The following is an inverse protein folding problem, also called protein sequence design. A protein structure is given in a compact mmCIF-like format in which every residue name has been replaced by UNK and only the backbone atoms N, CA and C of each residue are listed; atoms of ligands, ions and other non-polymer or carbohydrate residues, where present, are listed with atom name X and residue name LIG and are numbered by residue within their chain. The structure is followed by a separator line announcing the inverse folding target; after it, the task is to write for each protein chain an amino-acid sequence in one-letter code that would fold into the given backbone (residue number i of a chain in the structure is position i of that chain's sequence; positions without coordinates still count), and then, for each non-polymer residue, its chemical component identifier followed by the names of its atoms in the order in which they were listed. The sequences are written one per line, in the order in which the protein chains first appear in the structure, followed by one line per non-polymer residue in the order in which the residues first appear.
data_IF_780278284390
#
_entry.id   IF_780278284390
#
_cell.length_a   1.000
_cell.length_b   1.000
_cell.length_c   1.000
_cell.angle_alpha   90.00
_cell.angle_beta   90.00
_cell.angle_gamma   90.00
#
_symmetry.space_group_name_H-M   'P 1'
#
loop_
_entity.id
_entity.type
_entity.pdbx_description
1 polymer ?
#
# COMPACT_ATOMS: atom_id res chain seq x y z
N UNK A 1 42.85 38.28 -28.15
CA UNK A 1 44.02 39.42 -27.52
C UNK A 1 43.40 39.78 -25.96
N UNK A 2 43.83 39.07 -25.50
CA UNK A 2 43.23 39.19 -23.79
C UNK A 2 42.21 40.83 -23.32
N UNK A 3 41.24 40.38 -22.08
CA UNK A 3 41.67 40.86 -21.08
C UNK A 3 39.90 40.19 -20.88
N UNK A 4 39.56 39.83 -19.34
CA UNK A 4 39.51 39.52 -17.69
C UNK A 4 38.65 39.96 -16.98
N UNK A 5 37.76 39.16 -15.88
CA UNK A 5 36.74 39.41 -15.26
C UNK A 5 37.09 38.49 -14.84
N UNK A 6 36.96 39.56 -13.01
CA UNK A 6 37.29 39.33 -11.65
C UNK A 6 36.34 39.16 -10.87
N UNK A 7 36.02 37.98 -10.30
CA UNK A 7 34.84 37.99 -9.14
C UNK A 7 34.69 38.52 -8.27
N UNK A 8 33.02 38.77 -7.81
CA UNK A 8 32.76 39.91 -6.61
C UNK A 8 31.66 38.67 -5.81
N UNK A 9 32.05 38.57 -4.92
CA UNK A 9 31.31 38.50 -3.52
C UNK A 9 30.09 39.45 -3.48
N UNK A 10 28.78 38.77 -2.87
CA UNK A 10 27.66 39.85 -2.43
C UNK A 10 27.21 39.37 -0.91
N UNK A 11 27.56 39.70 0.49
CA UNK A 11 26.90 38.98 1.19
C UNK A 11 26.69 40.29 2.24
N UNK A 12 25.45 40.69 2.09
CA UNK A 12 24.76 41.05 3.78
C UNK A 12 23.07 41.62 2.97
N UNK A 13 22.14 41.22 4.36
CA UNK A 13 21.17 41.81 4.18
C UNK A 13 19.98 40.53 4.87
N UNK A 14 19.99 40.13 5.96
CA UNK A 14 18.84 39.86 6.74
C UNK A 14 19.10 39.74 7.95
N UNK A 15 19.26 40.90 8.98
CA UNK A 15 18.99 41.05 10.24
C UNK A 15 18.36 41.72 11.34
N UNK A 16 17.52 41.33 12.14
CA UNK A 16 16.10 41.87 12.72
C UNK A 16 14.57 41.82 12.44
N UNK A 17 14.42 40.31 12.66
CA UNK A 17 13.74 40.43 14.14
C UNK A 17 13.79 39.66 15.31
N UNK A 18 14.08 39.66 16.21
CA UNK A 18 14.05 39.25 17.76
C UNK A 18 13.02 38.21 18.07
N UNK A 19 12.81 37.14 18.35
CA UNK A 19 12.57 36.17 19.12
C UNK A 19 11.21 36.28 19.95
N UNK A 20 10.46 35.24 20.41
CA UNK A 20 10.74 33.79 20.78
C UNK A 20 10.16 32.57 20.36
N UNK A 21 9.88 31.97 19.47
CA UNK A 21 9.77 30.68 19.58
C UNK A 21 10.81 29.94 20.52
N UNK A 22 10.23 29.17 21.52
CA UNK A 22 10.44 28.22 22.71
C UNK A 22 10.40 27.21 22.62
N UNK A 23 10.81 26.44 21.51
CA UNK A 23 10.43 24.64 21.36
C UNK A 23 11.67 23.85 20.60
N UNK A 24 12.10 23.20 21.74
CA UNK A 24 12.97 21.76 21.54
C UNK A 24 14.30 21.89 20.97
N UNK A 25 15.32 22.68 21.63
CA UNK A 25 16.45 22.44 21.43
C UNK A 25 17.02 20.87 21.93
N UNK A 26 17.00 19.78 21.04
CA UNK A 26 18.77 19.41 20.43
C UNK A 26 18.48 19.70 19.19
N UNK A 27 19.23 20.60 18.55
CA UNK A 27 19.45 20.85 18.12
C UNK A 27 21.20 19.75 17.41
N UNK A 28 20.95 19.09 17.04
CA UNK A 28 22.52 17.93 16.20
C UNK A 28 23.08 19.28 15.60
N UNK A 29 24.71 19.41 15.89
CA UNK A 29 25.66 19.75 15.13
C UNK A 29 25.91 19.49 13.78
N UNK A 30 26.22 19.83 12.54
CA UNK A 30 26.69 19.08 11.61
C UNK A 30 27.33 18.10 11.09
N UNK A 31 28.70 18.24 12.13
CA UNK A 31 29.43 16.37 12.70
C UNK A 31 28.47 15.55 13.36
N UNK A 32 27.47 15.65 13.96
CA UNK A 32 26.64 15.25 14.96
C UNK A 32 25.78 14.11 13.81
N UNK A 33 24.71 15.55 13.35
CA UNK A 33 23.79 15.13 12.35
C UNK A 33 25.06 14.47 10.83
N UNK A 34 25.76 14.40 10.43
CA UNK A 34 26.48 13.55 9.81
C UNK A 34 26.78 12.01 10.37
N UNK A 35 27.65 12.38 11.50
CA UNK A 35 27.41 11.36 12.19
C UNK A 35 26.06 9.99 12.18
N UNK A 36 25.04 11.00 12.83
CA UNK A 36 23.57 10.37 12.65
C UNK A 36 23.26 9.76 11.33
N UNK A 37 23.03 10.78 10.35
CA UNK A 37 22.90 10.36 8.86
C UNK A 37 23.81 8.88 8.46
N UNK A 38 25.03 8.65 9.19
CA UNK A 38 25.81 7.55 8.59
C UNK A 38 25.66 6.38 9.64
N UNK A 39 24.85 6.71 10.99
CA UNK A 39 24.43 5.49 11.66
C UNK A 39 22.84 5.59 11.51
N UNK A 40 22.51 3.98 10.46
CA UNK A 40 21.57 3.57 10.75
C UNK A 40 21.11 3.09 12.02
N UNK A 41 20.30 3.95 12.60
CA UNK A 41 19.59 3.44 14.44
C UNK A 41 18.58 2.88 14.11
N UNK A 42 17.68 2.53 12.53
CA UNK A 42 16.76 1.80 13.08
C UNK A 42 16.93 0.29 12.85
N UNK A 43 16.38 -0.43 13.25
CA UNK A 43 16.49 -1.67 13.66
C UNK A 43 17.73 -2.86 14.09
N UNK A 44 17.52 -2.86 15.54
CA UNK A 44 18.25 -3.65 16.24
C UNK A 44 17.68 -4.91 15.52
N UNK A 45 16.68 -5.29 15.44
CA UNK A 45 16.09 -6.30 14.45
C UNK A 45 16.60 -7.05 13.10
N UNK A 46 17.63 -7.74 12.42
CA UNK A 46 17.59 -8.07 11.53
C UNK A 46 16.59 -8.15 10.64
N UNK A 47 16.65 -7.49 9.26
CA UNK A 47 15.27 -7.47 8.27
C UNK A 47 15.21 -8.85 7.67
N UNK A 48 14.04 -9.09 6.96
CA UNK A 48 13.76 -10.27 6.44
C UNK A 48 14.33 -10.33 5.39
N UNK A 49 15.35 -9.45 4.46
CA UNK A 49 16.34 -9.85 3.10
C UNK A 49 17.43 -10.39 3.15
N UNK A 50 17.45 -11.38 2.21
CA UNK A 50 18.83 -12.51 1.99
C UNK A 50 19.72 -11.14 1.59
N UNK A 51 19.29 -10.50 0.70
CA UNK A 51 20.38 -10.09 0.13
C UNK A 51 21.53 -8.67 0.31
N UNK A 52 20.94 -8.07 1.65
CA UNK A 52 21.56 -7.00 2.72
C UNK A 52 20.69 -7.17 3.46
N UNK A 53 21.41 -8.24 4.65
CA UNK A 53 21.34 -8.27 5.78
C UNK A 53 22.10 -6.93 6.47
N UNK A 54 21.65 -6.51 8.04
CA UNK A 54 22.44 -5.69 8.93
C UNK A 54 23.82 -6.64 9.10
N UNK A 55 24.23 -7.70 9.11
CA UNK A 55 25.25 -9.04 9.20
C UNK A 55 25.86 -8.84 8.26
N UNK A 56 25.34 -8.50 6.73
CA UNK A 56 26.03 -8.46 5.74
C UNK A 56 26.75 -6.96 5.71
N UNK A 57 26.51 -5.99 5.86
CA UNK A 57 26.86 -4.56 5.76
C UNK A 57 28.08 -4.69 7.04
N UNK A 58 27.99 -5.59 8.42
CA UNK A 58 28.91 -5.21 9.31
C UNK A 58 30.19 -5.80 8.71
N UNK A 59 29.88 -6.98 7.86
CA UNK A 59 30.88 -7.42 7.35
C UNK A 59 31.61 -6.80 6.25
N UNK A 60 30.95 -6.19 5.08
CA UNK A 60 31.29 -4.92 4.40
C UNK A 60 32.52 -4.03 4.83
N UNK A 61 31.85 -3.75 5.99
CA UNK A 61 32.55 -2.55 6.97
C UNK A 61 33.85 -3.26 7.28
N UNK A 62 33.52 -4.42 8.19
CA UNK A 62 34.71 -5.14 8.71
C UNK A 62 35.93 -4.88 7.66
N UNK A 63 35.24 -5.95 6.51
CA UNK A 63 36.53 -5.98 5.18
C UNK A 63 37.11 -4.72 4.99
N UNK A 64 36.51 -3.44 4.72
CA UNK A 64 36.59 -2.70 4.15
C UNK A 64 37.93 -1.96 5.19
N UNK A 65 38.42 -1.74 6.44
CA UNK A 65 39.06 -1.52 7.58
C UNK A 65 39.92 -2.92 8.04
N UNK A 66 40.24 -3.53 7.08
CA UNK A 66 40.94 -5.04 7.16
C UNK A 66 41.97 -4.99 6.51
N UNK A 67 43.41 -4.76 7.20
CA UNK A 67 44.37 -4.83 6.24
C UNK A 67 44.73 -6.33 5.84
N UNK A 68 46.24 -6.13 5.03
CA UNK A 68 46.34 -7.44 4.46
C UNK A 68 47.41 -8.27 5.23
N UNK A 69 47.96 -8.37 6.38
CA UNK A 69 48.40 -8.30 7.49
C UNK A 69 47.36 -8.97 8.61
N UNK A 70 46.37 -8.76 9.02
CA UNK A 70 45.65 -9.05 9.94
C UNK A 70 44.93 -9.79 9.71
N UNK A 71 45.31 -11.04 9.56
CA UNK A 71 45.09 -12.43 9.62
C UNK A 71 43.54 -13.47 10.21
N UNK A 72 44.17 -13.16 11.30
CA UNK A 72 43.18 -13.30 12.72
C UNK A 72 41.48 -12.77 12.08
N UNK A 73 41.75 -11.33 12.03
CA UNK A 73 40.31 -10.51 11.64
C UNK A 73 39.74 -10.83 10.47
N UNK A 74 40.95 -11.37 9.44
CA UNK A 74 40.50 -12.02 7.93
C UNK A 74 39.72 -13.06 8.50
N UNK A 75 39.81 -14.26 9.04
CA UNK A 75 39.57 -15.51 9.54
C UNK A 75 38.52 -15.74 10.27
N UNK A 76 38.22 -14.40 11.16
CA UNK A 76 37.05 -14.02 11.80
C UNK A 76 35.92 -13.30 11.20
N UNK A 77 36.24 -12.86 10.09
CA UNK A 77 35.13 -12.31 9.47
C UNK A 77 34.29 -13.74 8.46
N UNK A 78 35.52 -14.45 7.75
CA UNK A 78 35.61 -15.51 6.99
C UNK A 78 34.25 -16.18 8.41
N UNK A 79 34.61 -16.75 9.21
CA UNK A 79 34.00 -17.44 10.23
C UNK A 79 32.25 -17.06 10.44
N UNK A 80 32.63 -16.00 10.44
CA UNK A 80 31.53 -15.20 11.13
C UNK A 80 30.27 -14.96 9.53
N UNK A 81 30.67 -15.38 8.23
CA UNK A 81 29.93 -14.97 6.82
C UNK A 81 29.69 -16.62 6.92
N UNK A 82 30.36 -17.76 7.15
CA UNK A 82 30.18 -19.05 7.20
C UNK A 82 28.71 -19.87 7.84
N UNK A 83 29.01 -19.08 9.43
CA UNK A 83 27.45 -19.38 9.86
C UNK A 83 26.05 -18.96 8.85
N UNK A 84 24.84 -20.37 8.76
CA UNK A 84 24.08 -19.63 8.68
C UNK A 84 23.09 -18.65 9.39
N UNK A 85 21.82 -18.24 8.41
CA UNK A 85 21.28 -17.06 8.89
C UNK A 85 19.92 -17.53 10.13
N UNK A 86 19.78 -17.55 11.08
CA UNK A 86 18.65 -17.59 11.51
C UNK A 86 17.49 -17.75 10.99
N UNK A 87 16.05 -18.55 10.80
CA UNK A 87 15.08 -18.18 9.83
C UNK A 87 14.28 -17.28 10.13
N UNK A 88 14.39 -16.31 9.26
CA UNK A 88 13.61 -14.48 9.91
C UNK A 88 12.39 -14.97 9.68
N UNK A 89 11.39 -16.13 9.42
CA UNK A 89 10.21 -16.62 9.29
C UNK A 89 9.47 -17.44 10.26
N UNK A 90 9.50 -16.76 11.34
CA UNK A 90 9.54 -17.63 12.72
C UNK A 90 8.29 -18.56 12.00
N UNK A 91 7.78 -19.91 13.03
CA UNK A 91 6.70 -20.24 12.82
C UNK A 91 5.45 -20.01 13.13
N UNK A 92 4.21 -19.98 13.19
CA UNK A 92 3.11 -19.46 13.01
C UNK A 92 3.24 -17.50 12.54
N UNK A 93 4.23 -17.80 11.97
CA UNK A 93 4.19 -16.03 11.41
C UNK A 93 2.63 -16.12 10.46
N UNK A 94 1.59 -15.37 10.42
CA UNK A 94 0.88 -14.84 9.60
C UNK A 94 1.19 -14.27 7.61
N UNK A 95 0.35 -14.58 7.52
CA UNK A 95 0.84 -14.20 5.77
C UNK A 95 1.00 -12.74 5.79
N UNK A 96 1.64 -12.41 4.97
CA UNK A 96 1.88 -10.76 4.66
C UNK A 96 1.96 -10.82 3.47
N UNK A 97 2.28 -9.42 2.95
CA UNK A 97 2.35 -8.85 1.51
C UNK A 97 3.51 -8.66 0.95
N UNK A 98 4.38 -8.46 2.12
CA UNK A 98 5.77 -7.97 2.44
C UNK A 98 6.48 -9.75 1.74
N UNK A 99 6.01 -10.46 2.28
CA UNK A 99 6.37 -11.87 1.51
C UNK A 99 6.15 -12.22 -0.18
N UNK A 100 5.52 -11.47 -0.55
CA UNK A 100 5.47 -11.72 -1.79
C UNK A 100 6.51 -10.72 -2.56
N UNK A 101 7.01 -11.39 -3.89
CA UNK A 101 8.03 -10.49 -4.30
C UNK A 101 7.45 -10.25 -6.09
N UNK A 102 7.92 -9.20 -6.44
CA UNK A 102 7.87 -9.14 -7.90
C UNK A 102 9.09 -9.99 -8.29
N UNK A 103 9.09 -10.66 -9.75
CA UNK A 103 9.89 -11.11 -10.30
C UNK A 103 10.19 -10.03 -11.46
N UNK A 104 11.60 -9.63 -11.62
CA UNK A 104 11.71 -8.98 -12.84
C UNK A 104 11.39 -9.14 -13.75
N UNK A 105 10.93 -8.76 -15.34
CA UNK A 105 10.70 -9.49 -16.63
C UNK A 105 12.36 -10.03 -17.40
N UNK A 106 13.22 -9.27 -17.17
CA UNK A 106 14.56 -9.67 -17.43
C UNK A 106 14.71 -10.74 -17.20
N UNK A 107 14.32 -11.54 -16.30
CA UNK A 107 14.06 -12.98 -15.77
C UNK A 107 13.36 -13.97 -16.68
N UNK A 108 12.53 -13.25 -17.21
CA UNK A 108 11.57 -14.26 -18.39
C UNK A 108 11.17 -13.84 -19.10
N UNK A 109 11.70 -12.94 -19.66
CA UNK A 109 11.25 -12.36 -21.21
C UNK A 109 12.82 -11.13 -21.74
N UNK A 110 12.54 -10.62 -23.23
CA UNK A 110 13.21 -9.66 -23.90
C UNK A 110 12.43 -8.53 -23.55
N UNK A 111 13.17 -7.46 -22.46
CA UNK A 111 12.36 -6.77 -22.22
C UNK A 111 12.80 -5.33 -23.08
N UNK A 112 12.19 -4.95 -24.00
CA UNK A 112 12.20 -3.79 -24.36
C UNK A 112 11.91 -2.58 -23.31
N UNK A 113 13.08 -1.69 -23.32
CA UNK A 113 13.35 -0.55 -22.60
C UNK A 113 11.83 0.18 -21.68
N UNK A 114 11.31 -0.58 -20.60
CA UNK A 114 10.05 -0.26 -19.94
C UNK A 114 9.84 0.99 -19.34
N UNK A 115 11.30 1.16 -18.80
CA UNK A 115 11.42 1.98 -18.27
C UNK A 115 11.35 3.59 -18.81
N UNK A 116 11.02 3.86 -20.16
CA UNK A 116 11.45 5.04 -20.68
C UNK A 116 9.81 5.02 -21.18
N UNK A 117 8.89 4.08 -21.14
CA UNK A 117 7.41 4.10 -21.80
C UNK A 117 6.46 3.89 -20.42
N UNK A 118 4.81 5.22 -20.56
CA UNK A 118 4.20 5.15 -19.46
C UNK A 118 3.34 3.89 -19.18
N UNK A 119 3.41 3.96 -18.11
CA UNK A 119 2.74 2.81 -17.51
C UNK A 119 1.48 3.14 -17.21
N UNK A 120 -0.24 2.62 -17.68
CA UNK A 120 -1.36 3.32 -17.75
C UNK A 120 -1.72 2.78 -16.66
N UNK A 121 -2.04 3.58 -15.14
CA UNK A 121 -2.88 3.49 -13.90
C UNK A 121 -4.75 3.42 -14.06
N UNK A 122 -4.88 4.12 -15.07
CA UNK A 122 -6.58 4.25 -15.27
C UNK A 122 -7.21 2.98 -14.75
N UNK A 123 -8.12 2.64 -13.96
CA UNK A 123 -8.96 1.46 -13.66
C UNK A 123 -10.73 1.95 -13.75
N UNK A 124 -11.31 0.82 -13.81
CA UNK A 124 -12.58 1.00 -13.98
C UNK A 124 -13.25 0.06 -13.17
N UNK A 125 -14.10 0.40 -12.44
CA UNK A 125 -14.81 -0.31 -11.92
C UNK A 125 -16.62 -0.48 -12.43
N UNK A 126 -17.02 -1.82 -12.24
CA UNK A 126 -18.02 -1.97 -12.85
C UNK A 126 -17.93 -0.69 -14.34
N UNK A 127 -19.49 -0.47 -14.54
CA UNK A 127 -19.66 0.09 -15.68
C UNK A 127 -19.58 1.69 -15.80
N UNK A 128 -19.57 2.32 -15.17
CA UNK A 128 -20.20 3.94 -14.50
C UNK A 128 -18.92 4.56 -14.14
N UNK A 129 -17.95 3.55 -12.92
CA UNK A 129 -16.93 4.25 -11.91
C UNK A 129 -15.51 4.07 -13.20
N UNK A 130 -14.62 5.26 -13.48
CA UNK A 130 -13.61 5.32 -14.01
C UNK A 130 -12.62 6.23 -12.87
N UNK A 131 -11.53 6.09 -12.98
CA UNK A 131 -10.58 6.62 -12.07
C UNK A 131 -9.58 6.62 -12.89
N UNK A 132 -8.75 7.80 -12.31
CA UNK A 132 -7.22 7.83 -12.81
C UNK A 132 -6.10 6.81 -12.12
N UNK A 133 -6.63 6.58 -10.81
CA UNK A 133 -6.03 5.98 -10.33
C UNK A 133 -6.26 4.54 -9.51
N UNK A 134 -5.48 3.29 -9.44
CA UNK A 134 -6.42 2.21 -8.68
C UNK A 134 -6.44 2.28 -7.24
N UNK A 135 -7.03 3.13 -6.70
CA UNK A 135 -6.87 3.88 -5.16
C UNK A 135 -8.13 4.42 -4.74
N UNK A 136 -8.93 3.93 -3.64
CA UNK A 136 -9.99 4.16 -2.74
C UNK A 136 -9.26 4.63 -1.47
N UNK A 137 -10.25 5.25 -1.02
CA UNK A 137 -9.64 5.81 0.08
C UNK A 137 -10.68 5.75 1.26
N UNK A 138 -10.75 5.30 2.46
CA UNK A 138 -12.04 5.28 3.48
C UNK A 138 -11.40 5.71 4.82
N UNK A 139 -12.24 5.35 5.74
CA UNK A 139 -12.37 5.62 7.43
C UNK A 139 -12.15 7.03 7.77
N UNK A 140 -12.72 8.13 7.39
CA UNK A 140 -12.29 9.66 7.47
C UNK A 140 -13.69 9.97 7.49
N UNK A 141 -14.51 9.67 7.30
CA UNK A 141 -16.03 10.01 8.09
C UNK A 141 -16.07 11.45 9.36
N UNK A 142 -15.07 9.93 10.67
CA UNK A 142 -15.02 10.88 11.70
C UNK A 142 -13.75 11.45 12.13
N UNK A 143 -13.03 11.85 10.85
CA UNK A 143 -11.96 12.76 11.42
C UNK A 143 -12.06 14.29 11.30
N UNK A 144 -11.14 15.03 11.71
CA UNK A 144 -11.32 16.33 12.00
C UNK A 144 -11.67 17.09 10.51
N UNK A 145 -12.55 18.19 10.48
CA UNK A 145 -13.30 18.71 9.25
C UNK A 145 -11.66 18.80 8.70
N UNK A 146 -10.81 19.87 9.07
CA UNK A 146 -9.71 20.09 8.36
C UNK A 146 -8.89 19.10 7.46
N UNK A 147 -8.56 17.84 8.31
CA UNK A 147 -8.23 16.66 7.41
C UNK A 147 -9.24 16.37 6.63
N UNK A 148 -10.16 15.65 6.92
CA UNK A 148 -11.32 15.53 5.17
C UNK A 148 -11.13 16.45 4.00
N UNK A 149 -11.12 17.67 4.47
CA UNK A 149 -10.79 18.73 3.63
C UNK A 149 -9.73 18.66 2.73
N UNK A 150 -8.75 18.12 3.45
CA UNK A 150 -7.43 17.87 3.13
C UNK A 150 -7.24 16.67 2.28
N UNK A 151 -7.74 15.66 2.70
CA UNK A 151 -7.76 14.45 1.89
C UNK A 151 -8.70 14.37 0.61
N UNK A 152 -9.76 15.29 0.43
CA UNK A 152 -10.69 15.67 -0.42
C UNK A 152 -10.33 16.26 -1.52
N UNK A 153 -9.11 17.41 -0.90
CA UNK A 153 -8.69 17.70 -2.04
C UNK A 153 -7.54 17.60 -2.57
N UNK A 154 -6.59 16.40 -2.36
CA UNK A 154 -6.07 15.49 -2.26
C UNK A 154 -6.49 14.48 -3.18
N UNK A 155 -7.60 13.77 -2.96
CA UNK A 155 -8.21 12.57 -3.60
C UNK A 155 -8.72 13.18 -5.35
N UNK A 156 -9.23 14.43 -5.64
CA UNK A 156 -9.59 15.21 -6.47
C UNK A 156 -8.44 15.61 -7.00
N UNK A 157 -7.12 15.82 -6.94
CA UNK A 157 -5.91 16.25 -7.62
C UNK A 157 -5.40 15.07 -7.78
N UNK A 158 -5.94 13.75 -7.33
CA UNK A 158 -4.97 12.67 -7.64
C UNK A 158 -6.31 11.53 -8.62
N UNK A 159 -6.99 12.00 -8.60
CA UNK A 159 -8.13 11.04 -9.74
C UNK A 159 -8.40 10.14 -9.22
N UNK A 160 -8.85 10.16 -7.83
CA UNK A 160 -8.77 9.05 -6.48
C UNK A 160 -10.46 9.23 -6.39
N UNK A 161 -10.82 8.07 -5.43
CA UNK A 161 -12.32 7.69 -4.64
C UNK A 161 -12.57 7.99 -3.18
N UNK A 162 -13.43 7.87 -2.86
CA UNK A 162 -13.41 7.94 -1.34
C UNK A 162 -14.71 7.08 -0.99
N UNK A 163 -14.41 6.41 -0.20
CA UNK A 163 -15.33 5.03 0.33
C UNK A 163 -15.60 5.60 1.82
N UNK A 164 -16.93 6.11 2.05
CA UNK A 164 -17.56 6.39 3.74
C UNK A 164 -18.82 6.21 3.42
N UNK A 165 -19.51 7.02 4.76
CA UNK A 165 -20.94 7.09 5.23
C UNK A 165 -21.37 8.59 4.55
N UNK A 166 -20.59 9.56 4.29
CA UNK A 166 -20.73 11.11 4.04
C UNK A 166 -20.12 11.36 2.79
N UNK A 167 -20.74 12.09 1.94
CA UNK A 167 -20.77 11.99 0.49
C UNK A 167 -18.74 13.69 1.14
N UNK A 168 -17.99 13.10 -0.18
CA UNK A 168 -16.89 14.12 0.27
C UNK A 168 -16.99 15.55 -0.21
N UNK A 169 -17.90 16.02 -0.61
CA UNK A 169 -18.18 17.15 -1.24
C UNK A 169 -18.00 17.14 -2.77
N UNK A 170 -17.72 18.45 -3.63
CA UNK A 170 -17.59 18.32 -4.99
C UNK A 170 -16.37 17.62 -5.92
N UNK A 171 -16.56 17.18 -7.14
CA UNK A 171 -15.57 16.12 -7.31
C UNK A 171 -14.54 15.53 -7.21
N UNK A 172 -15.39 14.72 -6.11
CA UNK A 172 -14.95 12.99 -5.42
C UNK A 172 -15.73 12.52 -5.71
N UNK A 173 -15.26 11.17 -6.70
CA UNK A 173 -16.12 10.05 -6.57
C UNK A 173 -16.33 9.64 -5.31
N UNK A 174 -17.56 8.98 -5.19
CA UNK A 174 -18.00 8.42 -3.76
C UNK A 174 -18.60 6.85 -3.90
N UNK A 175 -18.38 6.20 -3.08
CA UNK A 175 -19.49 5.35 -2.87
C UNK A 175 -19.85 4.90 -1.23
N UNK A 176 -21.01 4.82 -1.05
CA UNK A 176 -21.30 4.95 0.23
C UNK A 176 -21.49 3.92 0.81
N UNK A 177 -21.11 3.51 1.88
CA UNK A 177 -20.96 2.58 3.01
C UNK A 177 -22.41 2.45 3.52
N UNK A 178 -23.46 1.70 3.29
CA UNK A 178 -24.43 0.95 3.88
C UNK A 178 -24.64 0.05 4.68
N UNK A 179 -24.88 0.05 6.01
CA UNK A 179 -25.19 -0.68 7.34
C UNK A 179 -26.30 -0.94 7.46
N UNK A 180 -27.03 -1.94 7.83
CA UNK A 180 -28.56 -3.00 7.40
C UNK A 180 -28.86 -2.18 8.84
N UNK A 181 -30.23 -1.31 8.58
CA UNK A 181 -31.33 -0.75 9.45
C UNK A 181 -30.44 0.89 10.12
N UNK A 182 -29.13 1.16 9.67
CA UNK A 182 -28.06 2.29 10.38
C UNK A 182 -28.32 3.53 9.59
N UNK A 183 -28.45 2.82 8.11
CA UNK A 183 -27.96 4.35 7.00
C UNK A 183 -28.83 4.30 5.68
N UNK A 184 -29.23 5.26 4.91
CA UNK A 184 -30.49 5.47 3.59
C UNK A 184 -29.13 5.21 2.85
N UNK A 185 -29.60 5.29 1.63
CA UNK A 185 -28.88 5.32 0.12
C UNK A 185 -29.17 6.77 0.07
N UNK A 186 -27.80 7.54 -0.32
CA UNK A 186 -27.88 9.25 -0.92
C UNK A 186 -27.70 9.25 -2.27
N UNK A 187 -28.87 10.10 -2.92
CA UNK A 187 -28.94 9.80 -4.17
C UNK A 187 -27.70 10.73 -5.17
N UNK A 188 -26.71 11.08 -4.27
CA UNK A 188 -25.51 12.17 -5.07
C UNK A 188 -24.14 10.76 -4.85
N UNK A 189 -24.29 9.78 -4.08
CA UNK A 189 -23.78 8.32 -4.42
C UNK A 189 -23.51 7.93 -5.85
N UNK A 190 -22.40 7.97 -6.27
CA UNK A 190 -21.66 7.01 -7.29
C UNK A 190 -21.89 5.54 -7.11
N UNK A 191 -21.90 4.73 -6.12
CA UNK A 191 -22.17 3.62 -5.88
C UNK A 191 -22.93 3.56 -4.15
N UNK A 192 -22.90 2.30 -4.33
CA UNK A 192 -24.03 1.60 -2.81
C UNK A 192 -23.29 0.68 -2.46
N UNK A 193 -22.34 0.41 -1.15
CA UNK A 193 -21.38 -0.98 -0.49
C UNK A 193 -22.25 -0.87 0.61
N UNK A 194 -22.94 -2.46 0.51
CA UNK A 194 -23.29 -3.06 1.31
C UNK A 194 -22.46 -3.72 1.94
N UNK A 195 -22.16 -3.39 3.86
CA UNK A 195 -21.52 -3.80 4.73
C UNK A 195 -21.79 -5.14 5.05
N UNK A 196 -21.36 -6.17 4.88
CA UNK A 196 -21.71 -7.54 5.32
C UNK A 196 -20.33 -7.89 6.56
N UNK A 197 -20.98 -8.23 7.62
CA UNK A 197 -19.89 -8.36 8.56
C UNK A 197 -19.10 -9.87 8.20
N UNK A 198 -18.54 -10.49 8.86
CA UNK A 198 -18.35 -11.88 8.97
C UNK A 198 -19.10 -13.47 8.74
N UNK A 199 -20.39 -12.33 8.47
CA UNK A 199 -21.29 -13.66 8.08
C UNK A 199 -22.16 -12.94 7.02
N UNK A 200 -22.62 -14.37 5.90
CA UNK A 200 -23.47 -13.36 4.75
C UNK A 200 -24.71 -12.96 5.56
N UNK A 201 -25.81 -12.17 4.97
CA UNK A 201 -27.37 -11.93 5.26
C UNK A 201 -27.70 -10.84 3.61
N UNK A 202 -28.61 -11.53 3.11
CA UNK A 202 -29.43 -11.25 1.73
C UNK A 202 -29.62 -9.78 2.43
N UNK A 203 -29.37 -8.93 1.64
CA UNK A 203 -29.78 -7.77 1.64
C UNK A 203 -30.41 -6.86 -0.23
N UNK A 204 -31.52 -6.02 -0.19
CA UNK A 204 -32.27 -5.99 -1.36
C UNK A 204 -31.99 -4.97 -1.99
N UNK A 205 -30.66 -4.72 -3.12
CA UNK A 205 -30.27 -3.95 -3.46
C UNK A 205 -31.83 -3.29 -4.09
N UNK A 206 -31.38 -1.58 -4.30
CA UNK A 206 -32.50 -0.56 -4.65
C UNK A 206 -30.89 0.61 -5.15
N UNK A 207 -31.12 0.55 -6.76
CA UNK A 207 -30.00 2.28 -7.12
C UNK A 207 -31.38 2.51 -7.27
N UNK A 208 -31.07 4.11 -6.58
CA UNK A 208 -31.60 5.31 -6.47
C UNK A 208 -32.00 6.17 -8.28
N UNK A 209 -30.71 5.40 -8.78
CA UNK A 209 -30.45 6.33 -10.49
C UNK A 209 -30.22 5.26 -11.20
N UNK A 210 -30.41 4.99 -12.57
CA UNK A 210 -29.42 4.07 -13.54
C UNK A 210 -28.07 4.61 -13.84
N UNK A 211 -27.62 3.74 -13.38
CA UNK A 211 -26.25 3.59 -13.59
C UNK A 211 -25.03 4.11 -11.88
N UNK A 212 -25.98 4.23 -10.68
CA UNK A 212 -25.63 4.08 -9.63
C UNK A 212 -24.89 2.77 -9.38
N UNK A 213 -23.75 2.08 -8.75
CA UNK A 213 -23.08 0.91 -8.49
C UNK A 213 -23.69 0.50 -7.53
N UNK A 214 -23.84 -0.63 -7.06
CA UNK A 214 -24.15 -1.85 -6.39
C UNK A 214 -22.65 -2.54 -6.07
N UNK A 215 -22.24 -2.45 -4.68
CA UNK A 215 -21.21 -3.32 -4.14
C UNK A 215 -21.80 -3.86 -2.88
N UNK A 216 -21.18 -5.01 -2.78
CA UNK A 216 -21.02 -6.04 -1.73
C UNK A 216 -19.80 -5.74 -0.87
N UNK A 217 -19.40 -5.34 0.71
CA UNK A 217 -18.67 -5.63 1.22
C UNK A 217 -18.40 -6.89 1.79
N UNK A 218 -17.29 -8.11 2.22
CA UNK A 218 -17.47 -9.51 2.51
C UNK A 218 -16.23 -9.53 2.88
N UNK A 219 -15.66 -10.32 4.57
CA UNK A 219 -14.82 -11.27 4.75
C UNK A 219 -14.53 -12.72 3.91
N UNK A 220 -13.36 -13.50 4.23
CA UNK A 220 -12.99 -14.69 3.63
C UNK A 220 -14.30 -15.75 4.09
N UNK A 221 -15.02 -15.80 5.31
CA UNK A 221 -16.34 -16.64 5.70
C UNK A 221 -16.88 -16.64 5.11
N UNK A 222 -17.73 -15.48 4.57
CA UNK A 222 -19.23 -15.08 3.75
C UNK A 222 -18.56 -14.99 2.50
N UNK A 223 -17.33 -15.22 2.03
CA UNK A 223 -17.51 -15.06 -0.02
C UNK A 223 -18.45 -16.42 -0.72
N UNK A 224 -18.34 -17.30 0.30
CA UNK A 224 -18.88 -18.63 -0.30
C UNK A 224 -20.45 -18.28 -0.56
N UNK A 225 -21.28 -17.49 0.43
CA UNK A 225 -22.51 -17.12 -0.39
C UNK A 225 -22.83 -16.21 -0.85
N UNK A 226 -21.61 -14.54 -0.46
CA UNK A 226 -21.73 -13.84 -0.94
C UNK A 226 -21.32 -13.28 -2.29
N UNK A 227 -20.66 -14.00 -2.52
CA UNK A 227 -20.21 -14.04 -4.59
C UNK A 227 -21.32 -14.73 -5.42
N UNK A 228 -22.05 -15.84 -5.49
CA UNK A 228 -23.15 -16.21 -6.24
C UNK A 228 -24.39 -15.28 -5.66
N UNK A 229 -24.44 -14.84 -4.62
CA UNK A 229 -25.76 -13.74 -4.35
C UNK A 229 -25.16 -12.72 -5.37
N UNK A 230 -24.13 -11.97 -5.45
CA UNK A 230 -23.78 -10.65 -5.43
C UNK A 230 -24.19 -10.81 -7.06
N UNK A 231 -23.63 -11.55 -7.76
CA UNK A 231 -23.95 -12.76 -9.36
C UNK A 231 -25.37 -12.36 -9.75
N UNK A 232 -25.90 -13.29 -8.85
CA UNK A 232 -27.61 -13.43 -8.92
C UNK A 232 -28.32 -12.63 -9.14
N UNK A 233 -28.40 -11.17 -8.42
CA UNK A 233 -28.59 -9.63 -8.23
C UNK A 233 -27.82 -8.96 -8.79
N UNK A 234 -27.05 -8.88 -9.73
CA UNK A 234 -26.62 -7.81 -10.63
C UNK A 234 -25.70 -7.09 -10.21
N UNK A 235 -25.02 -7.38 -8.71
CA UNK A 235 -24.21 -6.38 -8.02
C UNK A 235 -23.28 -6.09 -9.20
N UNK A 236 -22.33 -4.87 -9.38
CA UNK A 236 -20.98 -4.34 -9.89
C UNK A 236 -19.48 -4.58 -9.72
N UNK A 237 -19.61 -5.14 -8.08
CA UNK A 237 -18.43 -5.38 -7.77
C UNK A 237 -18.19 -5.60 -5.99
N UNK A 238 -17.54 -6.14 -6.05
CA UNK A 238 -17.21 -6.80 -4.43
C UNK A 238 -15.96 -6.26 -3.66
N UNK A 239 -16.54 -6.06 -2.87
CA UNK A 239 -14.97 -5.23 -1.50
C UNK A 239 -14.67 -6.30 -0.68
N UNK A 240 -13.46 -6.49 -0.89
CA UNK A 240 -13.02 -7.90 0.06
C UNK A 240 -12.28 -7.10 1.53
N UNK A 241 -13.01 -7.41 2.45
CA UNK A 241 -12.54 -7.38 3.78
C UNK A 241 -11.33 -8.14 3.94
N UNK A 242 -9.96 -7.97 3.47
CA UNK A 242 -8.72 -8.31 4.10
C UNK A 242 -8.45 -7.94 5.69
N UNK A 243 -8.78 -7.39 6.55
CA UNK A 243 -9.16 -7.10 7.61
C UNK A 243 -10.83 -7.03 8.25
N UNK A 244 -11.26 -6.79 9.39
CA UNK A 244 -12.44 -6.68 10.14
C UNK A 244 -13.11 -5.87 8.80
N UNK A 245 -14.28 -5.19 9.76
CA UNK A 245 -15.27 -4.54 9.20
C UNK A 245 -15.13 -2.78 8.46
N UNK A 246 -15.27 -2.56 6.97
CA UNK A 246 -14.93 -1.23 6.70
C UNK A 246 -15.13 -0.64 7.39
N UNK A 247 -16.41 -0.56 7.90
CA UNK A 247 -17.22 0.09 8.76
C UNK A 247 -16.77 0.72 9.46
N UNK A 248 -15.76 -0.20 10.43
CA UNK A 248 -14.64 0.40 11.57
C UNK A 248 -13.91 0.92 11.48
N UNK A 249 -13.56 2.15 11.95
CA UNK A 249 -12.36 3.25 11.41
C UNK A 249 -11.07 2.52 12.11
N UNK A 250 -10.24 2.58 10.91
CA UNK A 250 -8.50 2.19 11.50
C UNK A 250 -8.31 0.95 11.95
N UNK A 251 -9.74 0.02 11.69
CA UNK A 251 -10.04 -1.75 12.25
C UNK A 251 -8.43 -2.30 11.61
N UNK A 252 -7.62 -1.95 10.67
CA UNK A 252 -6.40 -2.77 9.95
C UNK A 252 -5.22 -2.45 11.24
N UNK A 253 -5.05 -1.62 12.34
CA UNK A 253 -4.40 -1.08 13.46
C UNK A 253 -4.49 -1.81 14.64
N UNK A 254 -5.36 -2.96 14.37
CA UNK A 254 -6.01 -4.16 15.83
C UNK A 254 -5.32 -5.83 15.30
N UNK A 255 -5.39 -6.01 14.02
CA UNK A 255 -5.35 -7.51 13.36
C UNK A 255 -4.38 -7.15 12.09
N UNK A 256 -3.43 -8.10 11.98
CA UNK A 256 -2.89 -8.52 10.60
C UNK A 256 -3.69 -8.95 9.12
N UNK A 257 -3.88 -8.35 8.30
CA UNK A 257 -5.02 -8.94 6.83
C UNK A 257 -5.04 -10.07 6.87
N UNK A 258 -5.89 -10.80 6.79
CA UNK A 258 -6.10 -11.81 6.47
C UNK A 258 -6.53 -12.31 4.39
N UNK A 259 -5.31 -12.39 4.09
CA UNK A 259 -5.14 -12.72 2.66
C UNK A 259 -5.64 -13.77 1.66
N UNK A 260 -6.35 -14.52 2.71
CA UNK A 260 -6.99 -15.73 2.06
C UNK A 260 -8.39 -14.95 1.25
N UNK A 261 -8.97 -13.84 1.58
CA UNK A 261 -10.02 -13.46 1.24
C UNK A 261 -10.08 -13.02 -0.31
N UNK A 262 -8.58 -12.69 -0.92
CA UNK A 262 -8.35 -12.46 -1.90
C UNK A 262 -8.63 -13.76 -2.96
N UNK A 263 -7.77 -15.01 -2.66
CA UNK A 263 -7.54 -16.01 -3.04
C UNK A 263 -8.91 -16.88 -3.15
N UNK A 264 -9.65 -17.24 -1.91
CA UNK A 264 -11.43 -17.57 -2.13
C UNK A 264 -11.90 -16.85 -3.28
N UNK A 265 -12.34 -15.74 -3.13
CA UNK A 265 -13.01 -14.39 -3.79
C UNK A 265 -12.30 -15.25 -5.29
N UNK A 266 -11.16 -15.21 -5.87
CA UNK A 266 -10.81 -15.52 -6.92
C UNK A 266 -11.13 -17.30 -7.50
N UNK A 267 -11.05 -18.05 -6.47
CA UNK A 267 -11.61 -19.10 -6.36
C UNK A 267 -12.78 -19.83 -6.83
N UNK A 268 -13.57 -18.98 -6.19
CA UNK A 268 -15.05 -19.28 -6.12
C UNK A 268 -15.21 -18.78 -7.69
N UNK A 269 -15.30 -17.22 -8.00
CA UNK A 269 -15.41 -16.97 -9.52
C UNK A 269 -14.89 -17.90 -10.70
N UNK A 270 -13.82 -18.70 -10.29
CA UNK A 270 -12.93 -19.50 -11.18
C UNK A 270 -13.97 -20.30 -11.23
N UNK A 271 -14.71 -21.24 -9.79
CA UNK A 271 -15.77 -22.37 -10.25
C UNK A 271 -16.70 -21.92 -10.83
N UNK A 272 -17.31 -21.24 -10.72
CA UNK A 272 -18.54 -20.36 -11.53
C UNK A 272 -18.12 -19.81 -12.86
N UNK A 273 -17.13 -19.72 -13.38
CA UNK A 273 -16.26 -19.05 -14.64
C UNK A 273 -17.31 -17.92 -14.76
N UNK A 274 -16.91 -17.06 -14.09
CA UNK A 274 -17.58 -15.42 -13.72
C UNK A 274 -16.91 -14.57 -12.86
N UNK A 275 -15.16 -14.63 -13.56
CA UNK A 275 -14.31 -13.96 -12.75
C UNK A 275 -14.00 -12.71 -13.36
N UNK A 276 -14.98 -12.16 -14.48
CA UNK A 276 -14.66 -10.68 -15.20
C UNK A 276 -16.20 -10.10 -14.64
N UNK A 277 -17.50 -10.68 -14.04
CA UNK A 277 -18.44 -10.34 -13.74
C UNK A 277 -18.80 -9.36 -12.61
N UNK A 278 -17.19 -9.53 -11.85
CA UNK A 278 -17.58 -8.67 -10.63
C UNK A 278 -16.30 -8.15 -10.87
N UNK A 279 -15.87 -6.31 -10.66
CA UNK A 279 -14.79 -5.85 -10.21
C UNK A 279 -14.68 -5.80 -8.96
N UNK A 280 -13.50 -6.38 -8.67
CA UNK A 280 -13.02 -6.68 -7.45
C UNK A 280 -12.20 -5.63 -6.67
N UNK A 281 -12.79 -4.95 -5.21
CA UNK A 281 -12.07 -4.08 -4.19
C UNK A 281 -11.24 -4.64 -3.40
N UNK A 282 -9.88 -4.25 -2.99
CA UNK A 282 -9.59 -4.90 -1.66
C UNK A 282 -8.95 -3.84 -0.39
N UNK A 283 -9.88 -4.13 0.60
CA UNK A 283 -9.48 -3.51 1.80
C UNK A 283 -8.61 -4.16 2.70
N UNK A 284 -7.60 -3.63 3.30
CA UNK A 284 -6.46 -4.27 4.02
C UNK A 284 -5.19 -4.21 4.01
N UNK A 285 -4.77 -3.65 5.03
CA UNK A 285 -3.38 -3.13 5.21
C UNK A 285 -2.65 -2.92 3.98
N UNK A 286 -3.00 -1.87 3.14
CA UNK A 286 -2.21 -1.53 2.17
C UNK A 286 -1.66 -0.58 2.78
N UNK A 287 -0.23 0.03 2.09
CA UNK A 287 0.46 1.00 2.82
C UNK A 287 1.36 1.95 1.61
N UNK A 288 1.50 0.76 0.11
CA UNK A 288 2.42 1.39 -0.42
C UNK A 288 2.10 1.17 -2.11
N UNK A 289 1.91 1.90 -3.07
CA UNK A 289 1.71 1.69 -4.19
C UNK A 289 2.26 0.05 -5.25
N UNK A 290 3.18 -0.43 -4.22
CA UNK A 290 3.66 -1.85 -3.99
C UNK A 290 2.89 -2.79 -4.14
N UNK A 291 1.91 -2.75 -2.61
CA UNK A 291 0.94 -3.50 -1.97
C UNK A 291 -0.21 -3.24 -3.05
N UNK A 292 -0.53 -2.48 -4.13
CA UNK A 292 -1.41 -2.08 -4.35
C UNK A 292 -1.49 -3.05 -5.85
N UNK A 293 -0.18 -2.72 -6.21
CA UNK A 293 0.27 -3.70 -7.49
C UNK A 293 0.57 -5.27 -7.09
N UNK A 294 0.51 -5.43 -6.50
CA UNK A 294 0.11 -7.17 -5.23
C UNK A 294 -1.20 -7.54 -5.64
N UNK A 295 -1.67 -6.26 -5.50
CA UNK A 295 -3.42 -6.62 -5.23
C UNK A 295 -4.39 -7.09 -6.54
N UNK A 296 -3.75 -5.99 -7.73
CA UNK A 296 -3.87 -5.59 -9.01
C UNK A 296 -3.62 -7.16 -9.55
N UNK A 297 -2.12 -7.74 -9.56
CA UNK A 297 -1.73 -8.47 -9.91
C UNK A 297 -2.88 -10.00 -9.25
N UNK A 298 -3.40 -9.85 -8.44
CA UNK A 298 -4.42 -10.86 -7.77
C UNK A 298 -5.66 -10.95 -8.56
N UNK A 299 -5.97 -9.80 -9.47
CA UNK A 299 -7.15 -9.94 -10.08
C UNK A 299 -8.45 -8.87 -9.71
N UNK A 300 -7.66 -8.20 -8.47
CA UNK A 300 -8.45 -6.63 -7.79
C UNK A 300 -8.58 -5.64 -9.16
N UNK A 301 -9.45 -4.96 -9.32
CA UNK A 301 -8.96 -3.59 -9.69
C UNK A 301 -8.99 -2.81 -9.31
N UNK A 302 -8.90 -2.52 -7.69
CA UNK A 302 -8.88 -1.54 -7.02
C UNK A 302 -7.62 -2.00 -5.39
N UNK A 303 -7.30 -0.48 -5.21
CA UNK A 303 -6.66 -0.99 -3.11
C UNK A 303 -7.19 -0.17 -2.65
N UNK A 304 -8.22 -0.56 -1.39
CA UNK A 304 -8.84 1.05 -0.99
C UNK A 304 -7.29 1.17 0.46
N UNK A 305 -7.08 2.40 0.80
CA UNK A 305 -6.12 3.02 1.49
C UNK A 305 -6.93 3.55 3.32
N UNK A 306 -6.26 2.89 4.13
CA UNK A 306 -7.06 3.61 5.48
C UNK A 306 -5.99 4.45 6.09
N UNK A 307 -5.13 3.81 7.06
CA UNK A 307 -4.19 3.55 7.64
C UNK A 307 -3.09 5.01 7.88
N UNK A 308 -2.69 3.92 6.19
CA UNK A 308 -1.68 4.80 5.89
C UNK A 308 -1.62 6.28 5.28
N UNK A 309 -2.87 6.29 4.52
CA UNK A 309 -2.95 7.73 4.32
C UNK A 309 -3.38 8.62 5.57
N UNK A 310 -4.17 7.83 6.63
CA UNK A 310 -4.15 8.84 7.97
C UNK A 310 -3.14 9.36 8.62
N UNK A 311 -1.96 8.61 8.69
CA UNK A 311 -0.43 9.05 9.07
C UNK A 311 0.08 9.71 8.27
N UNK A 312 0.14 10.07 6.73
CA UNK A 312 0.57 10.83 5.79
C UNK A 312 -0.06 12.05 6.29
N UNK A 313 -1.44 12.11 6.63
CA UNK A 313 -2.41 13.59 7.02
C UNK A 313 -1.67 13.76 8.24
N UNK A 314 -0.95 13.23 9.13
CA UNK A 314 -0.24 13.63 10.34
C UNK A 314 -0.81 13.46 11.62
N UNK A 315 -2.01 11.71 11.36
CA UNK A 315 -2.55 10.80 12.16
C UNK A 315 -1.12 10.21 13.05
N UNK A 316 -1.54 10.17 14.02
CA UNK A 316 -0.96 9.40 15.06
C UNK A 316 -1.26 8.35 15.87
N UNK A 317 -1.14 7.15 16.07
CA UNK A 317 -1.46 6.29 16.26
C UNK A 317 -1.78 5.98 17.99
N UNK A 318 -2.72 5.77 18.52
CA UNK A 318 -3.04 6.02 20.19
C UNK A 318 -4.06 4.56 20.14
N UNK A 319 -4.13 3.66 21.16
CA UNK A 319 -4.84 2.39 21.22
C UNK A 319 -5.99 2.14 19.72
N UNK A 320 -4.38 1.62 19.02
CA UNK A 320 -5.31 0.91 17.86
C UNK A 320 -5.96 1.94 17.65
N UNK A 321 -6.01 3.26 17.09
CA UNK A 321 -6.51 4.01 16.49
C UNK A 321 -5.93 5.50 16.26
N UNK A 322 -6.43 6.48 15.09
CA UNK A 322 -5.47 7.32 14.71
C UNK A 322 -6.42 8.72 15.70
N UNK A 323 -5.37 9.48 16.19
CA UNK A 323 -5.69 10.94 16.57
C UNK A 323 -4.68 12.52 15.66
N UNK A 324 -5.82 12.89 15.67
CA UNK A 324 -5.28 13.88 14.79
C UNK A 324 -4.97 15.21 15.76
N UNK A 325 -3.92 15.79 16.28
CA UNK A 325 -3.84 16.81 16.73
C UNK A 325 -4.19 18.52 16.22
N UNK A 326 -4.57 18.73 14.93
CA UNK A 326 -4.93 19.81 14.52
C UNK A 326 -3.90 20.49 14.66
N UNK A 327 -2.62 20.21 14.31
CA UNK A 327 -1.82 21.86 14.54
C UNK A 327 -1.23 22.36 13.26
N UNK A 328 -1.26 21.31 12.04
CA UNK A 328 -1.16 21.11 11.00
C UNK A 328 -2.32 21.87 9.82
N UNK A 329 -1.70 22.87 8.90
CA UNK A 329 -3.02 23.47 8.19
C UNK A 329 -3.11 22.61 6.62
N UNK A 330 -4.41 23.75 6.51
CA UNK A 330 -5.08 22.30 5.55
C UNK A 330 -4.18 22.27 4.28
N UNK A 331 -3.29 23.43 3.59
CA UNK A 331 -2.33 23.43 3.07
C UNK A 331 -1.21 22.28 3.12
N UNK A 332 -0.81 22.39 3.75
CA UNK A 332 0.13 21.29 4.62
C UNK A 332 -0.34 19.70 4.27
N UNK A 333 -1.81 19.66 5.17
CA UNK A 333 -2.08 18.23 4.91
C UNK A 333 -2.32 17.69 3.28
N UNK A 334 -2.98 18.71 2.81
CA UNK A 334 -3.37 18.66 1.18
C UNK A 334 -1.74 18.19 0.17
N UNK A 335 -1.25 18.94 1.08
CA UNK A 335 0.27 18.66 -0.07
C UNK A 335 0.61 17.54 0.53
N UNK A 336 0.99 17.10 1.73
CA UNK A 336 1.59 15.78 1.78
C UNK A 336 0.08 14.40 1.96
N UNK A 337 -0.89 14.33 1.51
CA UNK A 337 -1.71 14.08 0.55
C UNK A 337 -1.39 13.47 -0.58
N UNK A 338 -1.49 14.69 -1.46
CA UNK A 338 -1.28 14.80 -2.58
C UNK A 338 0.28 14.47 -3.16
N UNK A 339 1.36 14.20 -2.32
CA UNK A 339 2.71 13.76 -2.56
C UNK A 339 2.61 12.10 -2.08
N UNK A 340 1.63 11.79 -1.25
CA UNK A 340 2.18 10.20 -1.07
C UNK A 340 0.69 9.57 -1.94
N UNK A 341 0.18 10.54 -2.63
CA UNK A 341 -0.83 9.65 -3.60
C UNK A 341 0.21 9.63 -4.99
N UNK A 342 0.71 10.64 -5.00
CA UNK A 342 1.61 10.42 -6.19
C UNK A 342 3.06 9.68 -5.94
N UNK A 343 3.31 9.78 -4.81
CA UNK A 343 4.54 8.53 -4.48
C UNK A 343 4.12 7.00 -4.55
N UNK A 344 2.71 6.71 -4.20
CA UNK A 344 2.01 5.45 -4.69
C UNK A 344 1.73 5.11 -6.11
N UNK A 345 1.46 6.01 -6.84
CA UNK A 345 1.09 5.80 -7.97
C UNK A 345 2.33 5.54 -8.60
N UNK A 346 3.41 6.61 -8.66
CA UNK A 346 4.64 6.15 -9.08
C UNK A 346 5.59 4.28 -8.66
N UNK A 347 5.18 3.99 -7.39
CA UNK A 347 5.39 3.00 -6.80
C UNK A 347 4.89 1.83 -7.91
N UNK A 348 3.23 1.83 -7.98
CA UNK A 348 2.74 0.66 -8.55
C UNK A 348 3.21 0.82 -10.42
N UNK A 349 3.68 2.10 -10.90
CA UNK A 349 3.96 2.54 -12.21
C UNK A 349 5.07 1.51 -12.37
N UNK A 350 5.98 1.64 -10.98
CA UNK A 350 7.48 1.14 -11.44
C UNK A 350 7.63 -0.25 -11.55
N UNK A 351 6.38 -1.21 -10.95
CA UNK A 351 6.23 -2.41 -10.48
C UNK A 351 5.86 -2.68 -12.65
N UNK A 352 4.84 -1.86 -12.87
CA UNK A 352 4.18 -2.29 -14.09
C UNK A 352 5.57 -2.57 -14.69
N UNK A 353 6.05 -1.48 -15.10
CA UNK A 353 7.38 -1.39 -16.23
C UNK A 353 8.03 -2.15 -15.36
N UNK A 354 8.80 -2.60 -14.45
CA UNK A 354 9.63 -3.68 -13.77
C UNK A 354 9.24 -5.02 -14.63
N UNK A 355 8.24 -5.59 -14.35
CA UNK A 355 7.50 -6.83 -14.87
C UNK A 355 7.36 -6.16 -15.98
N UNK A 356 7.70 -5.54 -17.35
CA UNK A 356 7.37 -5.74 -18.48
C UNK A 356 5.86 -5.02 -19.06
N UNK A 357 5.51 -4.39 -18.12
CA UNK A 357 4.04 -4.16 -18.68
C UNK A 357 3.45 -2.92 -18.62
N UNK A 358 3.14 -2.46 -19.84
CA UNK A 358 2.67 -0.77 -19.74
C UNK A 358 1.25 -0.33 -19.23
N UNK A 359 0.52 -1.22 -18.42
CA UNK A 359 -0.95 -0.87 -18.00
C UNK A 359 -0.30 -2.05 -16.42
N UNK A 360 -0.91 -1.59 -15.61
CA UNK A 360 -0.96 -1.87 -13.94
C UNK A 360 -1.83 -3.22 -14.13
N UNK A 361 -3.41 -3.31 -14.73
CA UNK A 361 -4.07 -4.22 -14.94
C UNK A 361 -3.86 -5.41 -15.84
N UNK A 362 -2.52 -5.45 -16.69
CA UNK A 362 -2.21 -6.58 -17.49
C UNK A 362 -1.07 -6.99 -15.93
N UNK A 363 -1.04 -6.76 -14.63
CA UNK A 363 0.11 -7.63 -13.94
C UNK A 363 -1.15 -8.67 -13.63
N UNK A 364 0.12 -10.09 -13.55
CA UNK A 364 -0.39 -11.36 -13.21
C UNK A 364 0.12 -11.89 -12.34
N UNK A 365 -0.69 -12.50 -11.54
CA UNK A 365 0.16 -13.81 -10.56
C UNK A 365 1.54 -14.45 -10.70
N UNK A 366 1.53 -14.50 -12.14
CA UNK A 366 2.60 -15.45 -12.23
C UNK A 366 3.96 -14.23 -12.43
N UNK A 367 3.95 -13.08 -12.36
CA UNK A 367 4.73 -11.79 -12.16
C UNK A 367 5.63 -11.79 -11.08
N UNK A 368 4.54 -12.88 -9.87
CA UNK A 368 4.97 -12.59 -7.93
C UNK A 368 5.61 -14.13 -7.94
N UNK A 369 6.01 -14.27 -6.83
CA UNK A 369 6.27 -15.13 -5.59
C UNK A 369 6.51 -15.17 -4.59
N UNK A 370 6.04 -16.22 -3.75
CA UNK A 370 5.95 -16.10 -2.36
C UNK A 370 7.42 -16.37 -1.70
N UNK A 371 7.90 -15.59 -0.50
CA UNK A 371 9.12 -15.81 0.12
C UNK A 371 8.89 -16.64 1.48
N UNK A 372 7.40 -16.81 1.86
CA UNK A 372 6.93 -17.87 3.18
C UNK A 372 5.38 -19.00 3.11
N UNK A 373 5.97 -19.61 3.20
CA UNK A 373 5.04 -20.93 3.50
C UNK A 373 3.54 -20.55 3.86
N UNK A 374 3.10 -19.24 4.84
CA UNK A 374 1.92 -19.15 5.00
C UNK A 374 1.34 -18.21 4.14
N UNK A 375 2.09 -17.72 3.60
CA UNK A 375 1.93 -16.39 2.15
C UNK A 375 1.51 -16.89 1.03
N UNK A 376 2.48 -18.36 0.79
CA UNK A 376 2.33 -18.76 -0.65
C UNK A 376 0.56 -19.75 -0.15
N UNK A 377 0.24 -20.28 0.77
CA UNK A 377 -0.96 -20.94 1.20
C UNK A 377 -2.36 -20.00 1.32
N UNK A 378 -1.42 -18.49 1.65
CA UNK A 378 -3.06 -18.18 1.89
C UNK A 378 -3.24 -17.56 0.55
N UNK A 379 -2.53 -16.50 -0.46
CA UNK A 379 -2.06 -15.92 -1.65
C UNK A 379 -2.70 -17.05 -2.78
N UNK A 380 -2.35 -18.26 -2.37
CA UNK A 380 -2.41 -19.40 -4.13
C UNK A 380 -0.93 -19.08 -4.26
N UNK A 381 0.13 -17.76 -4.19
CA UNK A 381 1.14 -17.60 -5.01
C UNK A 381 2.25 -18.84 -5.16
N UNK A 382 2.91 -19.10 -5.82
CA UNK A 382 3.76 -20.28 -6.08
C UNK A 382 5.46 -19.82 -5.04
N UNK A 383 5.92 -20.65 -4.64
CA UNK A 383 6.99 -20.63 -3.39
C UNK A 383 8.38 -20.14 -4.85
N UNK A 384 9.54 -19.03 -4.33
CA UNK A 384 10.34 -18.82 -5.37
C UNK A 384 11.21 -20.50 -5.61
N UNK A 385 11.28 -21.04 -4.42
CA UNK A 385 11.73 -22.48 -4.85
C UNK A 385 11.18 -23.30 -5.46
N UNK A 386 9.82 -23.40 -6.28
CA UNK A 386 9.11 -24.42 -6.56
C UNK A 386 7.97 -25.18 -5.07
N UNK A 387 7.06 -25.83 -5.87
CA UNK A 387 6.24 -26.37 -5.24
C UNK A 387 6.37 -27.04 -3.83
N UNK A 388 7.87 -27.04 -3.89
CA UNK A 388 7.77 -28.63 -2.62
C UNK A 388 9.34 -28.03 -2.11
N UNK A 389 10.02 -28.26 -0.75
CA UNK A 389 11.44 -28.06 -0.34
C UNK A 389 11.59 -28.98 -1.88
N UNK A 390 13.36 -28.24 -2.09
CA UNK A 390 14.01 -28.51 -3.07
C UNK A 390 15.00 -29.78 -1.71
N UNK A 391 14.57 -31.05 -1.53
CA UNK A 391 15.32 -31.80 -0.87
C UNK A 391 16.90 -31.96 -1.67
N UNK A 392 17.00 -31.75 -3.05
CA UNK A 392 18.98 -31.96 -3.23
C UNK A 392 18.83 -30.54 -4.40
N UNK A 393 20.18 -30.44 -4.50
CA UNK A 393 20.56 -29.16 -5.62
C UNK A 393 21.35 -29.73 -6.63
#
# INVERSE_FOLDING_TARGET
SVRGRTIFTFQKGLDVIRRPVAEMHRVYDLETAKRQATRCLRCDTETGSAGYSRRTREHIHAMAKTGLNEIDKQQRILSARLRPRDNPFPPGRSAHLDDVVFMSAALTRLVIDPYREACSMGTKIGESLELELPFFFTGFDGAPPEVRQALFRSLKAGGCAYIGFQPPGEGVRWLQLLVDGDSEPHPEAGGLVYVMGNKFRAVKPERLYKGQLIGLAAAAPALAEAIPYALDNSFDFMLLNGTGDIADPWVELRQAPDLTVIRDAIKILRSLNMEEELSLLYYGGLRTGTDVAKVLAMNCNAGVFSAAMGIALGGVIENDRLQFSGKLSIEDLSAAGENWIKAASQEAAIIGRCTGKTNVHNLEPEDMRAITLSTSKDLGILLASGRGAREYF
#
